data_IF_416100435453
#
_entry.id   IF_416100435453
#
_cell.length_a   1.000
_cell.length_b   1.000
_cell.length_c   1.000
_cell.angle_alpha   90.00
_cell.angle_beta   90.00
_cell.angle_gamma   90.00
#
_symmetry.space_group_name_H-M   'P 1'
#
loop_
_entity.id
_entity.type
_entity.pdbx_description
1 polymer ?
#
# COMPACT_ATOMS: atom_id res chain seq x y z
N UNK A 1 -21.00 -21.13 -17.94
CA UNK A 1 -20.08 -21.81 -17.41
C UNK A 1 -19.28 -20.72 -17.12
N UNK A 2 -18.99 -20.38 -15.69
CA UNK A 2 -17.97 -19.07 -15.25
C UNK A 2 -16.62 -20.17 -15.22
N UNK A 3 -15.50 -19.55 -16.01
CA UNK A 3 -14.23 -19.80 -16.22
C UNK A 3 -13.70 -19.46 -14.27
N UNK A 4 -13.87 -20.07 -13.47
CA UNK A 4 -12.73 -19.81 -12.83
C UNK A 4 -11.61 -19.19 -12.98
N UNK A 5 -10.71 -18.30 -12.22
CA UNK A 5 -9.78 -17.86 -12.71
C UNK A 5 -9.18 -19.43 -12.26
N UNK A 6 -7.74 -19.73 -12.60
CA UNK A 6 -6.92 -20.59 -11.58
C UNK A 6 -5.97 -19.56 -11.10
N UNK A 7 -6.20 -19.34 -9.99
CA UNK A 7 -5.09 -18.58 -9.30
C UNK A 7 -3.88 -19.34 -9.11
N UNK A 8 -3.41 -20.69 -9.23
CA UNK A 8 -2.40 -21.31 -9.33
C UNK A 8 -2.16 -21.47 -10.70
N UNK A 9 -0.99 -19.89 -10.72
CA UNK A 9 -0.35 -19.79 -12.43
C UNK A 9 1.17 -20.76 -12.38
N UNK A 10 1.52 -20.98 -11.33
CA UNK A 10 2.83 -21.80 -11.27
C UNK A 10 2.18 -23.53 -11.55
N UNK A 11 1.05 -24.01 -11.50
CA UNK A 11 0.63 -25.37 -11.46
C UNK A 11 0.93 -26.24 -10.11
N UNK A 12 1.29 -25.75 -9.43
CA UNK A 12 2.01 -26.36 -8.59
C UNK A 12 1.05 -27.11 -6.90
N UNK A 13 -0.14 -26.44 -7.22
CA UNK A 13 -1.49 -26.76 -6.63
C UNK A 13 -0.84 -25.85 -5.29
N UNK A 14 -0.54 -24.55 -5.03
CA UNK A 14 0.39 -23.80 -3.89
C UNK A 14 -0.04 -22.47 -4.33
N UNK A 15 -1.30 -22.07 -4.29
CA UNK A 15 -1.73 -20.66 -4.42
C UNK A 15 -0.70 -19.67 -3.92
N UNK A 16 0.56 -18.88 -4.08
CA UNK A 16 1.24 -18.10 -3.13
C UNK A 16 1.69 -16.84 -4.10
N UNK A 17 2.49 -16.48 -3.34
CA UNK A 17 2.88 -14.55 -4.17
C UNK A 17 3.50 -15.02 -5.16
N UNK A 18 4.46 -15.81 -5.61
CA UNK A 18 4.87 -16.56 -7.04
C UNK A 18 3.51 -16.52 -8.26
N UNK A 19 2.39 -16.65 -7.75
CA UNK A 19 1.51 -16.60 -8.77
C UNK A 19 0.50 -15.60 -8.82
N UNK A 20 0.86 -15.14 -7.75
CA UNK A 20 0.51 -13.68 -7.60
C UNK A 20 1.23 -12.84 -8.76
N UNK A 21 2.74 -13.08 -8.76
CA UNK A 21 3.32 -12.08 -9.65
C UNK A 21 3.42 -12.68 -10.77
N UNK A 22 3.06 -13.60 -11.09
CA UNK A 22 2.55 -14.55 -12.79
C UNK A 22 1.34 -13.94 -13.09
N UNK A 23 0.02 -14.01 -12.33
CA UNK A 23 -0.77 -12.93 -12.57
C UNK A 23 -0.70 -11.42 -12.94
N UNK A 24 0.24 -11.13 -11.93
CA UNK A 24 0.47 -9.47 -12.44
C UNK A 24 1.28 -9.39 -13.36
N UNK A 25 2.02 -10.06 -13.83
CA UNK A 25 2.69 -10.00 -15.39
C UNK A 25 1.37 -10.56 -16.78
N UNK A 26 0.94 -11.23 -16.46
CA UNK A 26 0.05 -11.70 -17.34
C UNK A 26 -1.41 -10.38 -17.66
N UNK A 27 -1.39 -9.67 -17.01
CA UNK A 27 -3.05 -9.01 -16.74
C UNK A 27 -2.21 -7.41 -17.61
N UNK A 28 -0.67 -7.01 -17.27
CA UNK A 28 0.09 -6.13 -18.07
C UNK A 28 0.38 -6.42 -19.04
N UNK A 29 0.47 -7.50 -19.70
CA UNK A 29 -0.26 -7.50 -21.28
C UNK A 29 -1.29 -7.29 -22.00
N UNK A 30 -2.40 -7.16 -21.28
CA UNK A 30 -3.63 -7.67 -22.01
C UNK A 30 -4.47 -6.03 -21.40
N UNK A 31 -3.86 -4.87 -20.88
CA UNK A 31 -4.79 -3.86 -20.75
C UNK A 31 -4.23 -2.93 -21.47
N UNK A 32 -5.26 -2.52 -22.91
CA UNK A 32 -5.23 -0.94 -23.63
C UNK A 32 -6.35 0.05 -22.49
N UNK A 33 -5.68 0.74 -21.40
CA UNK A 33 -6.14 1.85 -20.90
C UNK A 33 -7.54 2.31 -20.78
N UNK A 34 -8.34 1.88 -19.28
CA UNK A 34 -9.55 2.06 -19.08
C UNK A 34 -9.49 3.70 -19.24
N UNK A 35 -10.42 4.28 -19.76
CA UNK A 35 -11.04 5.86 -19.57
C UNK A 35 -11.17 6.37 -18.28
N UNK A 36 -10.22 7.15 -18.01
CA UNK A 36 -10.28 7.90 -17.05
C UNK A 36 -11.35 8.20 -16.56
N UNK A 37 -11.61 8.01 -15.14
CA UNK A 37 -13.05 8.25 -14.19
C UNK A 37 -12.83 9.94 -14.35
N UNK A 38 -13.95 10.23 -13.95
CA UNK A 38 -14.35 11.94 -13.72
C UNK A 38 -13.85 12.21 -12.68
N UNK A 39 -12.73 13.33 -12.49
CA UNK A 39 -11.99 13.85 -11.47
C UNK A 39 -12.55 14.30 -10.30
N UNK A 40 -12.27 13.58 -8.98
CA UNK A 40 -13.66 14.08 -7.68
C UNK A 40 -12.93 15.06 -7.48
N UNK A 41 -14.47 15.98 -7.33
CA UNK A 41 -14.04 17.46 -6.82
C UNK A 41 -13.83 17.80 -5.29
N UNK A 42 -12.85 18.34 -5.05
CA UNK A 42 -11.57 18.42 -3.63
C UNK A 42 -12.05 18.99 -2.98
N UNK A 43 -12.24 18.54 -1.31
CA UNK A 43 -12.16 18.79 -0.20
C UNK A 43 -10.79 19.69 -0.33
N UNK A 44 -10.70 21.31 -0.27
CA UNK A 44 -10.08 21.97 -0.03
C UNK A 44 -8.64 21.57 1.46
N UNK A 45 -7.88 21.34 0.68
CA UNK A 45 -6.53 20.84 1.85
C UNK A 45 -5.00 21.67 1.76
N UNK A 46 -4.61 22.40 1.72
CA UNK A 46 -3.20 22.29 1.18
C UNK A 46 -2.51 21.87 1.37
N UNK A 47 -1.35 21.18 0.42
CA UNK A 47 -0.39 19.87 0.36
C UNK A 47 0.46 20.77 1.46
N UNK A 48 0.32 20.75 2.72
CA UNK A 48 1.35 20.41 3.71
C UNK A 48 2.24 19.31 4.05
N UNK A 49 3.24 19.12 3.65
CA UNK A 49 3.76 17.50 4.23
C UNK A 49 4.03 17.88 5.71
N UNK A 50 2.65 17.87 6.54
CA UNK A 50 2.40 17.55 7.89
C UNK A 50 1.50 16.61 8.23
N UNK A 51 1.83 15.66 9.48
CA UNK A 51 0.42 14.89 9.81
C UNK A 51 -0.41 15.45 9.52
N UNK A 52 -1.81 14.69 9.76
CA UNK A 52 -3.00 14.81 9.50
C UNK A 52 -3.35 15.34 11.57
N UNK A 53 -3.68 16.33 11.63
CA UNK A 53 -3.85 16.83 13.46
C UNK A 53 -4.60 16.40 13.90
N UNK A 54 -5.63 15.45 13.19
CA UNK A 54 -6.99 14.61 13.74
C UNK A 54 -6.72 13.35 13.30
N UNK A 55 -5.28 12.84 13.46
CA UNK A 55 -5.23 11.45 13.19
C UNK A 55 -5.06 10.41 14.50
N UNK A 56 -6.19 9.37 14.73
CA UNK A 56 -6.23 8.55 15.70
C UNK A 56 -4.90 7.51 16.26
N UNK A 57 -3.79 7.65 15.10
CA UNK A 57 -3.03 7.00 15.66
C UNK A 57 -1.71 8.30 14.68
N UNK A 58 -0.34 8.15 14.98
CA UNK A 58 0.51 8.89 14.38
C UNK A 58 1.92 8.13 14.85
N UNK A 59 2.70 7.92 13.83
CA UNK A 59 3.74 7.43 14.19
C UNK A 59 4.76 8.46 13.20
N UNK A 60 5.72 9.17 14.34
CA UNK A 60 6.73 10.19 13.97
C UNK A 60 7.95 9.62 14.00
N UNK A 61 8.19 9.35 12.50
CA UNK A 61 9.85 8.71 12.76
C UNK A 61 10.84 9.33 12.41
N UNK A 62 10.51 11.10 12.93
CA UNK A 62 11.74 12.01 13.20
C UNK A 62 12.31 12.09 14.31
N UNK A 63 11.26 11.09 15.58
CA UNK A 63 11.54 11.09 16.84
C UNK A 63 12.12 9.78 17.18
N UNK A 64 12.71 9.17 15.91
CA UNK A 64 13.34 8.15 16.06
C UNK A 64 12.89 6.59 16.97
N UNK A 65 11.51 6.83 16.90
CA UNK A 65 10.70 5.36 17.57
C UNK A 65 9.49 5.68 17.47
N UNK A 66 8.64 4.78 16.90
CA UNK A 66 7.65 4.42 16.65
C UNK A 66 6.99 3.08 17.73
N UNK A 67 6.45 2.67 18.72
CA UNK A 67 5.64 1.87 19.49
C UNK A 67 5.16 1.07 18.69
N UNK A 68 3.98 1.55 17.69
CA UNK A 68 3.43 0.93 17.30
C UNK A 68 3.42 0.14 15.78
N UNK A 69 4.31 -0.28 15.69
CA UNK A 69 5.26 -0.55 14.24
C UNK A 69 6.67 -1.55 14.94
N UNK A 70 7.04 -2.53 14.09
CA UNK A 70 8.09 -3.57 14.16
C UNK A 70 8.71 -3.67 12.85
N UNK A 71 10.46 -3.90 13.08
CA UNK A 71 10.35 -4.18 11.88
C UNK A 71 10.51 -5.86 11.75
N UNK A 72 10.56 -6.38 10.22
CA UNK A 72 10.44 -8.02 9.97
C UNK A 72 12.06 -7.92 9.94
N UNK A 73 11.85 -9.12 10.55
CA UNK A 73 13.12 -9.90 10.27
C UNK A 73 13.07 -11.61 10.35
N UNK A 74 14.24 -11.98 9.08
CA UNK A 74 14.76 -13.51 8.74
C UNK A 74 13.96 -14.46 8.21
N UNK A 75 13.45 -13.44 7.29
CA UNK A 75 12.49 -14.29 7.04
C UNK A 75 11.87 -13.48 5.02
N UNK A 76 11.78 -14.32 4.16
CA UNK A 76 11.59 -14.04 2.78
C UNK A 76 10.10 -14.62 2.29
N UNK A 77 9.45 -13.21 1.43
CA UNK A 77 8.09 -13.33 1.06
C UNK A 77 8.39 -14.57 -0.28
N UNK A 78 9.75 -14.74 -0.14
CA UNK A 78 9.96 -15.63 -1.93
C UNK A 78 9.69 -14.94 -3.38
N UNK A 79 9.95 -14.93 -4.07
CA UNK A 79 9.52 -14.64 -5.53
C UNK A 79 8.33 -13.59 -5.43
N UNK A 80 8.23 -12.46 -6.57
CA UNK A 80 9.43 -11.56 -6.81
C UNK A 80 10.49 -11.37 -5.93
N UNK A 81 10.11 -11.00 -4.89
CA UNK A 81 10.74 -10.66 -3.68
C UNK A 81 12.36 -10.84 -3.46
N UNK A 82 13.31 -10.32 -4.30
CA UNK A 82 14.94 -10.91 -3.98
C UNK A 82 15.77 -10.41 -2.71
N UNK A 83 15.08 -10.92 -1.78
CA UNK A 83 14.97 -10.29 -0.24
C UNK A 83 14.74 -11.22 0.87
N UNK A 84 15.73 -11.09 2.04
CA UNK A 84 15.14 -11.59 3.17
C UNK A 84 15.17 -10.37 3.60
N UNK A 85 14.07 -10.15 4.80
CA UNK A 85 13.80 -9.20 5.47
C UNK A 85 14.23 -8.95 6.87
N UNK A 86 15.26 -8.18 6.88
CA UNK A 86 16.49 -7.18 8.09
C UNK A 86 15.60 -6.08 9.03
N UNK A 87 15.63 -6.50 10.36
CA UNK A 87 15.50 -5.41 11.09
C UNK A 87 16.56 -4.50 11.16
N UNK A 88 17.58 -5.17 10.73
CA UNK A 88 18.91 -3.92 10.81
C UNK A 88 18.93 -2.64 9.40
N UNK A 89 17.93 -3.04 8.42
CA UNK A 89 17.52 -2.11 7.07
C UNK A 89 16.92 -0.94 7.71
N UNK A 90 16.07 -1.39 8.89
CA UNK A 90 15.43 -0.21 8.91
C UNK A 90 15.72 0.45 10.29
N UNK A 91 16.37 1.89 9.82
CA UNK A 91 17.22 2.33 11.00
C UNK A 91 16.57 3.77 10.75
N UNK A 92 16.96 4.46 12.10
CA UNK A 92 16.39 6.22 12.44
C UNK A 92 17.52 6.61 12.30
N UNK A 93 17.53 7.60 10.93
CA UNK A 93 18.70 8.78 11.30
C UNK A 93 18.26 9.78 10.35
N UNK A 94 18.65 10.55 10.04
CA UNK A 94 18.49 12.06 9.17
C UNK A 94 17.20 12.47 9.63
N UNK A 95 16.50 12.26 10.80
CA UNK A 95 14.68 12.48 11.19
C UNK A 95 14.22 11.56 10.26
N UNK A 96 14.34 10.59 9.53
CA UNK A 96 13.26 9.86 9.08
C UNK A 96 13.42 8.09 9.58
N UNK A 97 12.85 7.31 9.37
CA UNK A 97 13.02 5.64 9.46
C UNK A 97 13.42 5.61 7.95
N UNK A 98 14.33 4.80 8.14
CA UNK A 98 15.38 4.79 6.41
C UNK A 98 14.84 3.33 6.20
N UNK A 99 14.61 3.21 5.44
CA UNK A 99 14.42 1.10 4.58
C UNK A 99 15.38 1.17 3.68
N UNK A 100 16.29 0.47 3.72
CA UNK A 100 17.38 -0.26 2.97
C UNK A 100 17.41 -1.09 2.55
N UNK A 101 18.22 -1.64 0.97
CA UNK A 101 17.93 -2.47 0.14
C UNK A 101 19.88 -2.92 -0.06
N UNK A 102 20.60 -3.88 0.66
CA UNK A 102 21.71 -4.31 0.78
C UNK A 102 21.80 -5.34 0.33
N UNK A 103 23.19 -5.45 -0.19
CA UNK A 103 23.77 -7.29 -0.35
C UNK A 103 23.38 -7.70 0.87
N UNK A 104 23.42 -9.36 0.42
CA UNK A 104 23.33 -10.17 1.66
C UNK A 104 24.16 -10.73 2.34
N UNK A 105 25.11 -10.45 3.47
CA UNK A 105 26.24 -10.18 3.89
C UNK A 105 26.89 -12.30 3.84
N UNK A 106 25.84 -12.84 4.01
CA UNK A 106 25.61 -14.49 4.42
C UNK A 106 25.90 -15.01 3.03
N UNK A 107 25.42 -14.60 2.06
CA UNK A 107 25.19 -15.28 0.87
C UNK A 107 24.24 -16.17 0.49
N UNK A 108 23.40 -16.07 1.42
CA UNK A 108 21.83 -17.37 1.37
C UNK A 108 21.44 -17.12 0.44
N UNK A 109 21.11 -15.62 0.73
CA UNK A 109 20.19 -14.62 -0.73
C UNK A 109 20.86 -13.84 -1.41
N UNK A 110 20.58 -13.22 -2.14
CA UNK A 110 21.00 -12.32 -2.73
C UNK A 110 21.10 -10.99 -2.27
N UNK A 111 19.99 -10.24 -1.80
CA UNK A 111 20.05 -9.23 -1.08
C UNK A 111 19.19 -9.34 0.50
N UNK A 112 19.30 -8.26 1.06
CA UNK A 112 18.24 -7.78 2.00
C UNK A 112 17.28 -6.69 1.80
N UNK A 113 16.48 -6.83 2.40
CA UNK A 113 15.26 -5.86 2.03
C UNK A 113 15.07 -5.18 3.65
N UNK A 114 14.02 -4.32 3.46
CA UNK A 114 13.34 -3.77 5.17
C UNK A 114 11.97 -3.51 4.62
N UNK A 115 10.91 -4.32 5.73
CA UNK A 115 9.73 -4.16 6.23
C UNK A 115 9.58 -3.66 7.43
N UNK A 116 8.62 -2.39 7.47
CA UNK A 116 8.18 -1.79 8.76
C UNK A 116 6.89 -1.65 8.91
N UNK A 117 6.57 -2.36 10.00
CA UNK A 117 4.96 -2.73 9.98
C UNK A 117 4.66 -2.56 11.45
N UNK A 118 2.86 -2.07 11.38
CA UNK A 118 1.89 -2.20 12.49
C UNK A 118 2.06 -3.49 13.28
N UNK A 119 1.90 -3.14 14.47
CA UNK A 119 1.33 -4.40 15.49
C UNK A 119 -0.01 -4.99 15.27
N UNK A 120 -1.03 -3.79 15.20
CA UNK A 120 -2.11 -3.60 15.39
C UNK A 120 -2.68 -3.87 13.82
N UNK A 121 -3.64 -4.03 13.78
CA UNK A 121 -5.31 -4.10 12.54
C UNK A 121 -5.57 -3.20 12.50
N UNK A 122 -5.44 -2.11 11.36
CA UNK A 122 -6.48 -0.79 10.93
C UNK A 122 -7.58 -1.01 9.69
N UNK A 123 -8.62 -0.44 10.19
CA UNK A 123 -9.76 -0.61 8.98
C UNK A 123 -10.17 0.43 8.54
N UNK A 124 -11.65 0.88 8.15
CA UNK A 124 -11.63 2.09 7.00
C UNK A 124 -11.68 3.36 8.29
N UNK A 125 -10.84 4.32 6.46
CA UNK A 125 -10.72 5.51 7.68
C UNK A 125 -9.34 5.84 6.57
N UNK A 126 -8.78 7.23 6.94
CA UNK A 126 -7.44 7.65 5.97
C UNK A 126 -6.43 7.57 6.85
N UNK A 127 -5.50 7.18 5.46
CA UNK A 127 -4.17 6.12 6.01
C UNK A 127 -3.09 7.90 4.89
N UNK A 128 -2.49 8.34 5.78
CA UNK A 128 -1.32 8.89 5.10
C UNK A 128 0.50 8.78 5.35
N UNK A 129 0.99 8.74 4.68
CA UNK A 129 2.70 9.34 4.96
C UNK A 129 3.36 9.83 4.73
N UNK A 130 4.49 10.61 4.52
CA UNK A 130 5.49 11.35 3.93
C UNK A 130 6.81 10.76 3.54
N UNK A 131 7.01 10.57 2.25
CA UNK A 131 7.64 9.30 1.79
C UNK A 131 9.01 9.91 0.70
N UNK A 132 10.13 9.54 0.67
CA UNK A 132 11.08 9.80 -0.47
C UNK A 132 11.08 8.74 -0.59
N UNK A 133 11.02 7.87 -1.82
CA UNK A 133 11.32 6.98 -3.08
C UNK A 133 12.90 6.74 -3.12
N UNK A 134 13.04 5.44 -3.09
CA UNK A 134 14.37 4.83 -4.36
C UNK A 134 13.83 4.98 -5.58
N UNK A 135 15.20 5.58 -6.62
CA UNK A 135 15.22 5.45 -7.65
C UNK A 135 16.26 4.72 -8.18
N UNK A 136 16.31 3.69 -9.00
CA UNK A 136 16.55 2.91 -9.36
C UNK A 136 15.66 1.24 -10.18
N UNK A 137 16.17 1.00 -11.46
CA UNK A 137 15.89 0.00 -12.05
C UNK A 137 15.31 -1.44 -11.12
N UNK A 138 14.26 -2.03 -10.57
CA UNK A 138 14.46 -3.16 -10.47
C UNK A 138 13.89 -2.90 -9.25
N UNK A 139 13.79 -2.03 -8.67
CA UNK A 139 13.16 -1.77 -7.21
C UNK A 139 11.45 -1.33 -6.80
N UNK A 140 11.07 -1.58 -5.76
CA UNK A 140 9.81 -1.16 -4.90
C UNK A 140 10.14 0.03 -4.02
N UNK A 141 9.51 0.81 -3.83
CA UNK A 141 9.48 1.46 -2.75
C UNK A 141 7.79 2.03 -2.34
N UNK A 142 7.25 0.97 -0.76
CA UNK A 142 5.84 1.40 -0.78
C UNK A 142 5.15 2.05 0.36
N UNK A 143 3.79 2.13 0.30
CA UNK A 143 3.20 2.60 1.42
C UNK A 143 1.80 1.42 1.54
N UNK A 144 1.39 0.84 2.24
CA UNK A 144 -0.13 -0.30 1.85
C UNK A 144 -0.32 -1.11 3.34
N UNK A 145 -1.75 -1.41 3.04
CA UNK A 145 -2.09 -2.06 4.02
C UNK A 145 -2.11 -3.81 3.72
N UNK A 146 -2.30 -4.30 4.57
CA UNK A 146 -2.05 -5.85 3.81
C UNK A 146 -2.83 -6.77 5.20
N UNK A 147 -3.74 -7.86 4.79
CA UNK A 147 -4.04 -9.34 5.99
C UNK A 147 -3.75 -9.99 4.72
N UNK A 148 -3.27 -11.16 5.54
CA UNK A 148 -3.70 -12.87 4.25
C UNK A 148 -3.68 -13.48 5.33
N UNK A 149 -3.39 -15.08 4.51
CA UNK A 149 -3.26 -16.09 5.18
C UNK A 149 -2.50 -16.39 6.36
N UNK A 150 -1.46 -15.68 6.37
CA UNK A 150 -0.51 -15.77 7.63
C UNK A 150 -1.12 -15.11 8.65
N UNK A 151 -2.01 -14.13 8.54
CA UNK A 151 -2.96 -13.75 9.76
C UNK A 151 -4.19 -14.09 9.74
N UNK A 152 -4.83 -15.17 9.26
CA UNK A 152 -5.62 -16.34 8.93
C UNK A 152 -6.96 -15.30 8.34
N UNK A 153 -6.50 -14.61 7.60
CA UNK A 153 -7.71 -13.84 6.66
C UNK A 153 -7.49 -13.80 4.96
N UNK A 154 -8.55 -13.48 5.00
CA UNK A 154 -8.49 -13.82 3.16
C UNK A 154 -7.06 -12.42 3.00
N UNK A 155 -6.56 -12.30 1.69
CA UNK A 155 -5.89 -11.92 1.33
C UNK A 155 -6.73 -10.28 1.12
N UNK A 156 -6.40 -8.92 1.50
CA UNK A 156 -6.84 -8.08 1.35
C UNK A 156 -6.07 -7.03 1.35
N UNK A 157 -5.40 -6.31 0.39
CA UNK A 157 -4.58 -4.99 0.37
C UNK A 157 -4.92 -3.58 -0.55
N UNK A 158 -4.30 -2.48 0.14
CA UNK A 158 -4.53 -1.44 -0.58
C UNK A 158 -3.12 -1.19 -0.85
N UNK A 159 -2.51 -0.22 -1.95
CA UNK A 159 -1.47 -0.18 -2.36
C UNK A 159 -0.80 1.43 -2.96
N UNK A 160 -0.09 1.95 -2.50
CA UNK A 160 0.72 2.84 -2.92
C UNK A 160 2.76 2.39 -3.40
N UNK A 161 2.07 2.35 -4.56
CA UNK A 161 3.99 1.77 -4.97
C UNK A 161 4.87 3.01 -5.89
N UNK A 162 6.09 3.22 -5.63
CA UNK A 162 6.93 4.02 -5.99
C UNK A 162 8.07 3.21 -7.50
N UNK A 163 8.08 3.00 -8.47
CA UNK A 163 8.43 1.73 -9.14
C UNK A 163 9.91 2.76 -9.28
N UNK A 164 10.59 1.72 -8.77
CA UNK A 164 12.51 2.81 -9.08
C UNK A 164 12.22 2.58 -10.63
N UNK A 165 12.11 2.42 -11.63
CA UNK A 165 12.81 2.69 -12.67
C UNK A 165 11.73 3.53 -13.71
N UNK A 166 10.63 4.53 -12.77
CA UNK A 166 10.26 5.86 -12.98
C UNK A 166 9.27 6.76 -11.77
N UNK A 167 10.52 6.78 -10.90
CA UNK A 167 9.97 8.29 -10.24
C UNK A 167 9.09 9.43 -10.09
N UNK A 168 8.87 9.12 -11.75
CA UNK A 168 7.81 10.47 -11.96
C UNK A 168 6.49 9.90 -11.71
N UNK A 169 6.01 8.63 -10.98
CA UNK A 169 5.31 7.96 -11.49
C UNK A 169 4.83 7.18 -10.36
N UNK A 170 3.66 6.71 -9.41
CA UNK A 170 3.22 6.14 -8.24
C UNK A 170 1.89 5.49 -9.08
N UNK A 171 1.94 3.86 -8.82
CA UNK A 171 1.51 2.98 -9.41
C UNK A 171 0.43 2.68 -7.73
N UNK A 172 -1.28 2.76 -8.17
CA UNK A 172 -1.92 2.52 -6.88
C UNK A 172 -2.77 0.96 -7.20
N UNK A 173 -2.48 0.55 -6.60
CA UNK A 173 -3.33 -0.94 -7.07
C UNK A 173 -4.22 -1.68 -5.33
N UNK A 174 -4.91 -2.46 -5.36
CA UNK A 174 -5.75 -3.00 -4.18
C UNK A 174 -5.96 -4.78 -4.98
N UNK A 175 -6.09 -5.53 -3.39
CA UNK A 175 -6.56 -6.43 -4.00
C UNK A 175 -7.91 -7.30 -2.43
N UNK A 176 -8.75 -7.32 -3.15
CA UNK A 176 -9.75 -8.19 -2.18
C UNK A 176 -10.31 -9.56 -2.52
N UNK A 177 -9.95 -10.18 -1.49
CA UNK A 177 -9.83 -11.70 -1.33
C UNK A 177 -9.25 -12.48 -2.45
N UNK A 178 -7.94 -11.66 -2.26
CA UNK A 178 -6.67 -11.79 -3.32
C UNK A 178 -6.98 -11.93 -4.92
N UNK A 179 -7.97 -11.56 -5.22
CA UNK A 179 -8.53 -10.87 -6.40
C UNK A 179 -7.71 -9.52 -6.69
N UNK A 180 -6.68 -9.21 -7.81
CA UNK A 180 -5.63 -8.10 -8.13
C UNK A 180 -6.49 -7.79 -9.23
N UNK A 181 -5.68 -6.91 -10.17
CA UNK A 181 -6.03 -6.24 -11.54
C UNK A 181 -6.52 -5.27 -10.90
N UNK A 182 -6.23 -4.35 -10.30
CA UNK A 182 -6.97 -2.50 -10.30
C UNK A 182 -5.59 -1.86 -9.93
N UNK A 183 -4.65 -1.47 -10.83
CA UNK A 183 -3.53 -1.10 -11.48
C UNK A 183 -3.79 0.40 -11.95
N UNK A 184 -3.55 1.29 -11.01
CA UNK A 184 -3.67 2.41 -11.82
C UNK A 184 -2.49 3.16 -11.51
N UNK A 185 -1.67 3.56 -12.85
CA UNK A 185 -0.46 4.68 -13.15
C UNK A 185 -0.64 5.89 -13.50
N UNK A 186 -0.24 7.04 -11.63
CA UNK A 186 -0.54 8.05 -11.83
C UNK A 186 0.42 8.64 -12.47
N UNK A 187 0.88 9.81 -12.64
CA UNK A 187 1.33 11.33 -13.30
C UNK A 187 2.20 11.57 -12.53
N UNK A 188 3.19 11.72 -11.50
CA UNK A 188 3.38 13.01 -10.32
C UNK A 188 3.35 14.50 -10.37
N UNK A 189 3.96 14.62 -11.62
CA UNK A 189 4.39 16.00 -11.92
C UNK A 189 5.82 16.43 -11.35
N UNK A 190 6.52 15.53 -10.51
CA UNK A 190 7.61 15.74 -9.49
C UNK A 190 8.45 14.45 -9.84
N UNK A 191 9.55 14.19 -9.32
CA UNK A 191 10.22 13.19 -9.34
C UNK A 191 10.27 12.60 -7.50
N UNK A 192 10.49 11.56 -7.53
CA UNK A 192 9.86 11.38 -6.00
C UNK A 192 11.00 10.59 -5.07
N UNK A 193 11.74 10.63 -6.10
CA UNK A 193 13.11 10.48 -5.17
C UNK A 193 14.07 11.55 -4.88
N UNK A 194 13.70 13.01 -5.23
CA UNK A 194 13.99 14.35 -5.30
C UNK A 194 13.68 14.73 -3.94
N UNK A 195 12.82 14.40 -3.21
CA UNK A 195 12.51 15.15 -1.98
C UNK A 195 11.15 14.46 -1.23
N UNK A 196 10.69 14.21 -0.05
CA UNK A 196 9.36 14.13 0.87
C UNK A 196 8.38 14.83 -0.04
N UNK A 197 7.03 13.50 0.32
CA UNK A 197 5.90 14.03 -0.95
C UNK A 197 4.63 13.04 -0.04
N UNK A 198 3.51 13.58 0.25
CA UNK A 198 2.59 13.14 0.84
C UNK A 198 1.86 11.65 0.23
N UNK A 199 1.50 10.83 0.43
CA UNK A 199 1.19 10.03 -0.10
C UNK A 199 0.11 9.28 0.79
N UNK A 200 -1.17 8.74 0.38
CA UNK A 200 -2.34 8.41 1.32
C UNK A 200 -3.32 7.67 0.45
N UNK A 201 -4.54 7.11 1.40
CA UNK A 201 -5.90 6.72 0.60
C UNK A 201 -6.66 7.06 1.96
N UNK A 202 -7.78 7.08 1.35
CA UNK A 202 -8.66 7.20 2.01
C UNK A 202 -9.76 5.97 2.23
N UNK A 203 -9.88 4.92 2.74
CA UNK A 203 -10.51 3.59 2.57
C UNK A 203 -12.16 3.59 3.28
N UNK A 204 -13.07 3.50 2.00
CA UNK A 204 -14.30 3.23 2.66
C UNK A 204 -15.08 2.33 2.45
N UNK A 205 -16.13 1.96 3.16
CA UNK A 205 -16.63 0.86 2.44
C UNK A 205 -17.04 0.52 1.04
N UNK A 206 -17.53 1.37 0.49
CA UNK A 206 -17.47 1.20 -1.11
C UNK A 206 -16.95 1.98 -1.95
N UNK A 207 -15.44 2.59 -1.16
CA UNK A 207 -14.84 3.06 -1.99
C UNK A 207 -12.93 3.38 -1.56
N UNK A 208 -11.98 3.50 -2.45
CA UNK A 208 -11.32 4.02 -1.82
C UNK A 208 -10.37 5.02 -2.50
N UNK A 209 -10.06 6.26 -2.41
CA UNK A 209 -9.84 7.17 -2.58
C UNK A 209 -7.82 7.44 -2.62
N UNK A 210 -7.27 8.18 -3.15
CA UNK A 210 -6.03 7.24 -3.41
C UNK A 210 -5.56 9.49 -3.44
N UNK A 211 -4.41 9.76 -2.70
CA UNK A 211 -4.56 11.73 -2.77
C UNK A 211 -2.51 11.32 -2.65
N UNK A 212 -2.39 12.44 -3.15
CA UNK A 212 -0.71 12.58 -3.64
C UNK A 212 -0.63 13.97 -3.12
N UNK A 213 0.39 14.36 -1.93
CA UNK A 213 0.46 15.64 -1.50
C UNK A 213 -1.30 16.50 -1.35
N UNK A 214 -2.17 15.38 -0.90
CA UNK A 214 -3.17 16.09 -0.39
C UNK A 214 -3.92 16.21 -1.38
N UNK A 215 -4.13 15.94 -2.40
CA UNK A 215 -4.53 16.41 -3.80
C UNK A 215 -5.52 14.65 -3.71
N UNK A 216 -6.98 14.47 -4.14
CA UNK A 216 -7.61 12.89 -4.85
C UNK A 216 -7.06 12.95 -6.00
N UNK A 217 -6.76 12.03 -6.56
CA UNK A 217 -5.78 12.01 -8.02
C UNK A 217 -6.37 10.45 -8.48
N UNK A 218 -6.97 9.76 -7.32
CA UNK A 218 -7.41 8.21 -8.31
C UNK A 218 -8.94 7.69 -7.56
N UNK A 219 -10.05 7.52 -7.90
CA UNK A 219 -11.31 6.52 -6.81
C UNK A 219 -11.58 5.26 -7.46
N UNK A 220 -11.34 4.25 -6.54
CA UNK A 220 -12.20 3.08 -6.74
C UNK A 220 -13.49 2.51 -6.31
N UNK A 221 -14.41 2.24 -6.78
CA UNK A 221 -15.69 1.84 -6.56
C UNK A 221 -16.42 0.52 -6.73
N UNK A 222 -15.46 -0.27 -6.75
CA UNK A 222 -15.77 -1.88 -7.46
C UNK A 222 -14.67 -2.66 -6.48
N UNK A 223 -15.36 -3.80 -6.29
CA UNK A 223 -14.69 -4.70 -5.10
C UNK A 223 -13.70 -3.96 -4.14
N UNK A 224 -14.34 -3.41 -3.21
CA UNK A 224 -13.59 -2.65 -2.39
C UNK A 224 -12.97 -3.69 -0.86
N UNK A 225 -11.76 -4.17 -0.49
CA UNK A 225 -11.32 -4.89 0.28
C UNK A 225 -12.20 -4.65 1.67
N UNK A 226 -12.35 -5.37 2.91
CA UNK A 226 -13.39 -5.07 4.11
C UNK A 226 -12.36 -5.48 4.74
N UNK A 227 -11.63 -6.17 5.05
CA UNK A 227 -10.33 -6.97 6.22
C UNK A 227 -9.71 -5.96 7.09
N UNK A 228 -9.90 -5.70 7.89
CA UNK A 228 -8.53 -5.03 8.64
C UNK A 228 -7.16 -5.67 8.24
N UNK A 229 -6.48 -3.98 8.14
CA UNK A 229 -5.16 -4.89 7.29
C UNK A 229 -4.39 -4.05 8.35
N UNK A 230 -3.16 -4.34 8.03
CA UNK A 230 -1.34 -3.73 9.83
C UNK A 230 -0.97 -2.55 7.68
N UNK A 231 -0.92 -1.56 8.80
CA UNK A 231 -0.08 -0.42 8.02
C UNK A 231 1.18 -0.94 7.97
N UNK A 232 2.30 -0.91 6.83
CA UNK A 232 3.11 -1.51 5.94
C UNK A 232 4.01 -0.35 5.31
N UNK A 233 5.10 -0.43 5.28
CA UNK A 233 6.17 0.26 4.00
C UNK A 233 7.31 -1.00 3.93
N UNK A 234 7.87 -1.01 2.49
CA UNK A 234 8.56 -1.59 2.23
C UNK A 234 9.77 -1.53 1.59
N UNK A 235 10.93 -2.03 1.43
CA UNK A 235 11.24 -1.87 0.19
C UNK A 235 12.35 -2.88 -0.40
N UNK A 236 12.56 -3.16 -1.82
CA UNK A 236 13.03 -4.72 -2.02
C UNK A 236 13.35 -4.53 -3.42
N UNK A 237 13.94 -5.88 -3.58
CA UNK A 237 14.49 -5.52 -5.45
C UNK A 237 13.52 -6.40 -5.44
N UNK A 238 13.28 -6.73 -7.02
CA UNK A 238 12.82 -7.68 -7.87
C UNK A 238 12.93 -8.23 -8.78
N UNK A 239 12.31 -10.05 -8.80
CA UNK A 239 13.15 -10.97 -9.37
C UNK A 239 12.38 -11.54 -10.23
N UNK A 240 12.24 -12.28 -11.76
CA UNK A 240 11.08 -12.33 -12.70
C UNK A 240 10.34 -11.42 -12.54
N UNK A 241 10.32 -10.30 -12.51
CA UNK A 241 9.37 -9.16 -13.09
C UNK A 241 10.02 -8.08 -13.91
N UNK A 242 10.95 -8.48 -14.52
CA UNK A 242 11.45 -7.44 -15.66
C UNK A 242 10.73 -6.50 -16.30
N UNK A 243 9.57 -7.18 -16.96
CA UNK A 243 8.48 -6.29 -17.68
C UNK A 243 7.87 -5.15 -16.59
N UNK A 244 7.56 -5.25 -15.33
CA UNK A 244 7.02 -4.33 -14.19
C UNK A 244 8.35 -3.71 -13.74
N UNK A 245 9.63 -4.04 -13.03
CA UNK A 245 9.84 -3.34 -12.77
C UNK A 245 11.58 -2.74 -13.53
N UNK A 246 12.07 -3.48 -14.70
CA UNK A 246 12.78 -3.65 -15.27
C UNK A 246 14.10 -4.38 -14.64
N UNK A 247 15.00 -4.89 -14.94
CA UNK A 247 15.92 -5.75 -13.92
C UNK A 247 16.72 -5.08 -13.19
N UNK A 248 16.94 -5.18 -12.29
CA UNK A 248 17.85 -4.71 -11.32
C UNK A 248 19.09 -5.36 -11.38
N UNK A 249 20.03 -3.69 -10.96
CA UNK A 249 21.02 -4.06 -11.67
C UNK A 249 22.42 -4.39 -10.53
N UNK A 250 21.82 -4.18 -9.16
CA UNK A 250 22.75 -4.98 -8.01
C UNK A 250 23.33 -3.46 -7.33
N UNK A 251 23.26 -2.75 -8.00
CA UNK A 251 23.21 -1.20 -6.92
C UNK A 251 22.78 -1.60 -5.44
N UNK A 252 23.98 -1.25 -4.65
CA UNK A 252 23.42 -1.26 -3.18
C UNK A 252 24.71 -0.12 -2.46
N UNK A 253 24.04 0.41 -1.20
CA UNK A 253 22.72 0.38 -0.76
C UNK A 253 21.99 1.71 -1.22
N UNK A 254 20.61 0.75 -1.61
CA UNK A 254 19.97 2.09 -1.71
C UNK A 254 18.65 1.88 -0.40
N UNK A 255 18.12 3.29 -0.25
CA UNK A 255 17.11 3.54 0.88
C UNK A 255 15.78 4.83 0.27
N UNK A 256 14.63 3.89 0.91
CA UNK A 256 14.17 4.71 1.00
C UNK A 256 13.47 5.71 2.47
N UNK A 257 13.54 6.77 2.52
CA UNK A 257 12.95 7.45 3.76
C UNK A 257 11.68 7.51 3.89
N UNK A 258 11.22 7.68 5.52
CA UNK A 258 9.77 7.93 5.49
C UNK A 258 10.01 8.67 7.30
N UNK A 259 9.25 10.17 7.31
CA UNK A 259 8.61 11.21 7.99
C UNK A 259 8.11 10.74 9.33
N UNK A 260 7.13 10.24 8.87
CA UNK A 260 5.52 9.57 9.42
C UNK A 260 4.79 9.12 8.32
N UNK A 261 3.73 8.45 9.73
CA UNK A 261 2.52 7.68 9.17
C UNK A 261 1.35 8.05 9.97
N UNK A 262 0.37 8.19 9.50
CA UNK A 262 -0.63 8.97 10.14
C UNK A 262 -2.07 7.65 9.66
N UNK A 263 -3.17 7.80 11.15
CA UNK A 263 -4.54 6.92 10.66
C UNK A 263 -5.56 7.89 10.87
N UNK A 264 -6.42 8.23 10.59
CA UNK A 264 -7.32 8.49 11.22
C UNK A 264 -8.64 7.62 10.70
N UNK A 265 -9.22 7.27 11.77
CA UNK A 265 -10.30 6.29 11.98
C UNK A 265 -11.62 6.74 11.21
N UNK A 266 -12.17 6.32 9.63
CA UNK A 266 -13.48 6.82 9.74
C UNK A 266 -14.29 6.99 10.82
N UNK A 267 -15.40 7.94 10.83
CA UNK A 267 -16.42 8.22 11.60
C UNK A 267 -17.39 7.48 11.55
N UNK A 268 -18.32 6.75 12.34
CA UNK A 268 -19.75 5.67 12.19
C UNK A 268 -20.29 7.03 12.26
N UNK A 269 -20.86 7.04 11.00
CA UNK A 269 -22.43 7.60 10.90
C UNK A 269 -23.08 6.51 11.62
N UNK A 270 -24.11 7.79 12.36
CA UNK A 270 -24.82 7.19 13.61
C UNK A 270 -26.01 7.90 12.65
N UNK A 271 -26.68 7.57 12.26
CA UNK A 271 -27.92 7.67 11.42
C UNK A 271 -28.78 7.38 13.12
N UNK A 272 -29.28 8.66 13.40
CA UNK A 272 -30.33 8.14 14.87
C UNK A 272 -31.48 7.42 14.19
N UNK A 273 -31.77 6.33 14.11
CA UNK A 273 -33.05 5.40 14.00
C UNK A 273 -34.14 6.63 14.61
N UNK A 274 -34.51 7.22 13.62
CA UNK A 274 -36.18 7.63 13.92
C UNK A 274 -37.18 6.85 14.23
N UNK A 275 -37.51 6.39 15.52
CA UNK A 275 -38.74 5.53 15.00
C UNK A 275 -40.16 5.90 14.89
N UNK A 276 -40.26 5.14 13.67
CA UNK A 276 -41.43 5.33 13.37
C UNK A 276 -42.84 5.16 14.10
N UNK A 277 -42.98 6.62 14.92
CA UNK A 277 -44.05 6.49 15.88
C UNK A 277 -45.43 6.19 15.19
N UNK A 278 -45.88 5.08 15.39
CA UNK A 278 -47.34 4.42 15.49
C UNK A 278 -48.47 5.54 15.78
N UNK A 279 -49.22 6.53 15.43
CA UNK A 279 -50.07 7.24 15.56
C UNK A 279 -51.70 6.30 15.68
N UNK A 280 -51.85 6.21 17.02
CA UNK A 280 -53.12 5.38 17.06
C UNK A 280 -53.96 6.68 16.77
N UNK A 281 -54.85 5.52 15.24
CA UNK A 281 -56.29 6.65 15.11
C UNK A 281 -57.24 6.48 16.02
N UNK A 282 -57.75 7.64 15.96
CA UNK A 282 -58.99 8.02 16.81
C UNK A 282 -60.23 7.36 16.41
N UNK A 283 -60.76 6.84 17.18
CA UNK A 283 -62.36 6.14 16.84
C UNK A 283 -63.21 7.38 17.56
N UNK A 284 -63.61 7.84 16.47
CA UNK A 284 -64.72 8.67 16.98
C UNK A 284 -66.39 7.76 16.30
N UNK A 285 -66.83 7.59 17.70
CA UNK A 285 -68.22 7.66 17.29
C UNK A 285 -69.22 8.61 16.66
#
# INVERSE_FOLDING_TARGET
AEQGVNADMTKDNIVNVVDLCLLKKNVLKNNSNPSQPDQPTKPDQPSTNKPDPNATMYANFRAGTAKEFIASDGWTNGNPFDCVWKASNATFKDNALNLTIDKDPTGQYHYTGAEYRTNDFYSYGYYETSMQAIKNDGVVSSFFTYTGPSDNNPWDEIDVEVLGKDTTKVQFNYYTNGVGNHEYMYDLGFDASEGYHTYGFDWQKDSITWYVDGKAVYKATSNIPSTPGKIMMNVWPGIGVDDWLKPFDGTTPLTAKYQWVTYRKAETSSTPDTPSGNEPAANTT
#
